data_IF_449756343011
#
_entry.id   IF_449756343011
#
_cell.length_a   1.000
_cell.length_b   1.000
_cell.length_c   1.000
_cell.angle_alpha   90.00
_cell.angle_beta   90.00
_cell.angle_gamma   90.00
#
_symmetry.space_group_name_H-M   'P 1'
#
loop_
_entity.id
_entity.type
_entity.pdbx_description
1 polymer ?
#
# COMPACT_ATOMS: atom_id res chain seq x y z
N UNK A 1 10.50 -9.98 30.52
CA UNK A 1 10.40 -8.66 31.47
C UNK A 1 10.76 -7.52 30.54
N UNK A 2 9.64 -6.97 30.27
CA UNK A 2 9.71 -5.30 29.66
C UNK A 2 10.24 -4.47 30.96
N UNK A 3 12.20 -4.00 30.65
CA UNK A 3 12.92 -3.35 31.51
C UNK A 3 12.29 -1.77 30.87
N UNK A 4 11.04 -1.53 31.58
CA UNK A 4 10.59 0.22 31.19
C UNK A 4 11.43 1.00 32.11
N UNK A 5 12.29 2.22 31.41
CA UNK A 5 12.70 3.17 32.15
C UNK A 5 11.58 4.25 32.55
N UNK A 6 11.91 3.85 34.28
CA UNK A 6 11.03 5.25 34.89
C UNK A 6 11.65 6.33 35.03
N UNK A 7 11.37 7.64 34.62
CA UNK A 7 12.16 8.48 34.55
C UNK A 7 11.85 8.55 36.08
N UNK A 8 12.88 8.80 36.86
CA UNK A 8 12.75 9.02 38.52
C UNK A 8 11.59 10.69 38.33
N UNK A 9 12.68 11.34 37.89
CA UNK A 9 12.28 12.93 37.80
C UNK A 9 10.84 13.35 37.74
N UNK A 10 10.24 12.74 36.58
CA UNK A 10 8.99 12.96 36.44
C UNK A 10 7.95 12.38 36.19
N UNK A 11 8.27 11.43 36.78
CA UNK A 11 6.84 10.11 36.60
C UNK A 11 6.89 9.84 35.40
N UNK A 12 7.77 9.98 34.34
CA UNK A 12 7.03 9.34 32.66
C UNK A 12 7.88 7.96 32.77
N UNK A 13 7.04 7.32 31.69
CA UNK A 13 7.58 5.52 31.15
C UNK A 13 8.02 6.27 29.81
N UNK A 14 9.27 6.20 29.79
CA UNK A 14 9.39 5.79 28.78
C UNK A 14 9.59 4.46 27.79
N UNK A 15 9.23 4.08 26.69
CA UNK A 15 9.40 3.05 25.94
C UNK A 15 10.19 3.38 24.67
N UNK A 16 11.66 2.58 24.85
CA UNK A 16 12.36 1.90 23.81
C UNK A 16 11.86 1.92 22.86
N UNK A 17 12.22 2.74 21.42
CA UNK A 17 11.76 3.51 20.59
C UNK A 17 12.08 1.56 19.59
N UNK A 18 13.10 1.15 20.02
CA UNK A 18 13.37 -0.56 19.83
C UNK A 18 12.40 -0.93 20.15
N UNK A 19 12.38 -1.52 21.19
CA UNK A 19 11.25 -2.32 21.78
C UNK A 19 9.23 -1.98 21.50
N UNK A 20 9.41 -0.75 21.05
CA UNK A 20 7.63 -0.65 20.31
C UNK A 20 7.94 -0.97 18.89
N UNK A 21 8.59 -1.01 18.11
CA UNK A 21 8.94 -1.32 16.58
C UNK A 21 8.62 -3.31 17.13
N UNK A 22 9.73 -3.60 17.59
CA UNK A 22 9.76 -5.14 17.50
C UNK A 22 8.52 -5.63 18.33
N UNK A 23 7.67 -4.98 19.28
CA UNK A 23 6.33 -5.89 19.78
C UNK A 23 5.14 -5.72 19.58
N UNK A 24 5.00 -4.09 19.08
CA UNK A 24 4.11 -3.85 18.60
C UNK A 24 3.14 -4.41 17.65
N UNK A 25 4.25 -4.55 16.47
CA UNK A 25 3.50 -5.34 15.60
C UNK A 25 4.19 -6.99 15.49
N UNK A 26 4.46 -7.44 16.50
CA UNK A 26 5.03 -8.81 16.39
C UNK A 26 3.80 -9.90 16.29
N UNK A 27 3.93 -10.69 14.85
CA UNK A 27 2.81 -11.73 14.91
C UNK A 27 2.23 -12.78 16.05
N UNK A 28 2.73 -13.17 17.03
CA UNK A 28 2.20 -13.61 17.76
C UNK A 28 1.14 -13.12 19.28
N UNK A 29 2.14 -11.82 19.98
CA UNK A 29 2.08 -11.24 21.25
C UNK A 29 1.71 -9.43 21.13
N UNK A 30 1.38 -9.58 19.75
CA UNK A 30 0.98 -7.94 19.30
C UNK A 30 -0.12 -7.39 20.44
N UNK A 31 -0.95 -8.10 20.63
CA UNK A 31 -2.65 -7.72 21.18
C UNK A 31 -2.15 -7.68 22.56
N UNK A 32 -1.97 -8.55 23.47
CA UNK A 32 -1.20 -8.71 24.38
C UNK A 32 -0.10 -7.57 24.92
N UNK A 33 0.83 -6.64 23.89
CA UNK A 33 1.62 -5.61 24.08
C UNK A 33 0.69 -4.56 23.76
N UNK A 34 0.40 -4.32 22.94
CA UNK A 34 -0.71 -3.27 22.64
C UNK A 34 -2.00 -2.92 24.27
N UNK A 35 -2.28 -3.76 24.64
CA UNK A 35 -2.88 -3.96 25.74
C UNK A 35 -2.23 -3.48 26.71
N UNK A 36 -1.27 -3.32 27.07
CA UNK A 36 -0.09 -3.30 28.24
C UNK A 36 0.45 -1.97 27.85
N UNK A 37 0.59 -1.67 26.71
CA UNK A 37 0.90 -0.11 26.15
C UNK A 37 0.10 0.83 26.23
N UNK A 38 -1.23 0.58 25.94
CA UNK A 38 -2.57 1.16 26.29
C UNK A 38 -2.60 1.57 27.89
N UNK A 39 -2.58 0.35 28.60
CA UNK A 39 -3.11 0.60 30.16
C UNK A 39 -1.38 1.55 30.94
N UNK A 40 0.07 1.66 30.35
CA UNK A 40 0.56 1.98 30.85
C UNK A 40 0.13 3.68 30.19
N UNK A 41 0.06 4.07 29.13
CA UNK A 41 -0.64 5.33 28.58
C UNK A 41 -1.67 6.06 29.33
N UNK A 42 -2.41 5.11 29.56
CA UNK A 42 -3.48 5.87 30.83
C UNK A 42 -3.44 5.61 32.03
N UNK A 43 -2.09 5.26 32.38
CA UNK A 43 -1.81 5.47 33.79
C UNK A 43 -0.41 6.31 34.06
N UNK A 44 0.10 6.70 33.26
CA UNK A 44 1.44 7.45 32.93
C UNK A 44 1.44 8.34 32.21
N UNK A 45 1.80 9.74 31.98
CA UNK A 45 2.52 10.60 31.34
C UNK A 45 3.18 10.00 30.46
N UNK A 46 3.16 10.22 29.16
CA UNK A 46 4.47 9.74 28.44
C UNK A 46 4.62 10.42 27.13
N UNK A 47 5.48 10.89 26.68
CA UNK A 47 6.44 11.25 25.50
C UNK A 47 6.19 12.99 25.85
N UNK A 48 7.04 13.39 26.57
CA UNK A 48 7.28 15.01 27.42
C UNK A 48 8.64 15.30 26.41
N UNK A 49 8.33 16.36 25.46
CA UNK A 49 9.34 16.42 24.63
C UNK A 49 10.52 17.46 24.94
N UNK A 50 11.61 17.04 24.30
CA UNK A 50 12.86 17.80 24.83
C UNK A 50 12.99 19.14 24.43
N UNK A 51 12.35 20.51 25.08
CA UNK A 51 12.14 21.73 25.14
C UNK A 51 13.95 22.12 24.39
N UNK A 52 14.07 22.45 23.09
CA UNK A 52 14.89 23.59 22.70
C UNK A 52 14.33 24.53 21.56
N UNK A 53 14.68 25.75 21.96
CA UNK A 53 14.20 26.97 21.32
C UNK A 53 14.46 27.63 20.20
N UNK A 54 13.84 28.62 19.23
CA UNK A 54 13.52 28.85 18.08
C UNK A 54 14.33 29.67 17.28
N UNK A 55 14.27 30.07 16.12
CA UNK A 55 14.12 30.99 15.27
C UNK A 55 14.97 31.00 13.59
N UNK A 56 14.59 31.57 12.51
CA UNK A 56 13.40 32.59 12.38
C UNK A 56 13.12 32.26 10.52
N UNK A 57 12.47 33.62 10.72
CA UNK A 57 11.39 33.59 9.22
C UNK A 57 12.19 34.93 8.30
N UNK A 58 12.11 34.39 6.98
CA UNK A 58 11.66 35.23 5.99
C UNK A 58 12.14 34.85 4.64
N UNK A 59 11.74 35.45 3.40
CA UNK A 59 10.64 35.63 2.31
C UNK A 59 10.21 35.18 1.03
N UNK A 60 9.43 35.21 0.77
CA UNK A 60 8.82 34.81 -0.84
C UNK A 60 8.95 35.80 -1.94
N UNK A 61 9.14 35.28 -3.64
CA UNK A 61 8.48 35.68 -4.26
C UNK A 61 8.38 34.45 -5.63
N UNK A 62 7.73 34.30 -6.97
CA UNK A 62 6.97 33.59 -7.75
C UNK A 62 8.15 34.34 -9.13
N UNK A 63 7.01 33.70 -9.96
CA UNK A 63 6.77 32.33 -10.57
C UNK A 63 7.80 32.01 -12.24
N UNK A 64 7.17 30.86 -12.93
CA UNK A 64 7.32 30.92 -14.25
C UNK A 64 6.57 29.71 -14.62
N UNK A 65 5.50 30.12 -15.58
CA UNK A 65 4.62 28.71 -16.39
C UNK A 65 4.76 28.74 -17.51
N UNK A 66 4.71 27.17 -17.77
CA UNK A 66 4.52 26.17 -18.90
C UNK A 66 3.65 24.60 -18.87
N UNK A 67 2.22 25.43 -19.57
CA UNK A 67 1.52 23.98 -19.39
C UNK A 67 1.85 23.33 -20.64
N UNK A 68 1.43 22.14 -20.30
CA UNK A 68 0.69 21.41 -21.66
C UNK A 68 -0.14 20.64 -20.95
N UNK A 69 -0.85 20.44 -21.72
CA UNK A 69 -2.37 19.68 -21.75
C UNK A 69 -2.41 18.41 -21.39
N UNK A 70 -3.04 18.00 -20.54
CA UNK A 70 -3.53 16.52 -20.62
C UNK A 70 -4.44 16.59 -19.75
N UNK A 71 -5.35 15.40 -20.34
CA UNK A 71 -6.79 15.15 -19.81
C UNK A 71 -7.08 14.56 -18.41
N UNK A 72 -8.23 16.04 -18.15
CA UNK A 72 -8.67 16.22 -16.63
C UNK A 72 -8.10 14.86 -15.88
N UNK A 73 -7.32 14.88 -14.85
CA UNK A 73 -7.75 13.74 -14.10
C UNK A 73 -8.14 14.87 -12.88
N UNK A 74 -9.24 13.86 -12.15
CA UNK A 74 -9.74 14.21 -10.58
C UNK A 74 -8.84 14.50 -10.04
N UNK A 75 -8.26 15.72 -9.72
CA UNK A 75 -7.51 16.40 -8.94
C UNK A 75 -8.38 16.64 -7.76
N UNK A 76 -8.21 15.71 -6.45
CA UNK A 76 -8.56 15.63 -5.65
C UNK A 76 -7.52 17.05 -5.26
N UNK A 77 -8.10 17.66 -4.07
CA UNK A 77 -7.10 19.13 -3.56
C UNK A 77 -7.34 18.31 -1.71
N UNK A 78 -6.47 17.75 -1.43
CA UNK A 78 -5.68 17.25 -0.08
C UNK A 78 -6.60 18.52 0.45
N UNK A 79 -7.48 17.98 1.33
CA UNK A 79 -7.61 19.11 2.90
C UNK A 79 -6.23 19.33 3.38
N UNK A 80 -5.97 20.58 3.76
CA UNK A 80 -4.56 21.05 4.41
C UNK A 80 -4.66 20.50 5.72
N UNK A 81 -5.37 20.57 6.57
CA UNK A 81 -6.54 19.39 7.64
C UNK A 81 -6.04 17.67 7.63
N UNK A 82 -5.74 17.37 6.51
CA UNK A 82 -5.64 15.84 6.34
C UNK A 82 -3.55 15.50 6.59
N UNK A 83 -2.92 16.86 6.53
CA UNK A 83 -1.64 16.66 6.38
C UNK A 83 -1.17 16.50 7.64
N UNK A 84 0.29 16.08 7.94
CA UNK A 84 1.11 16.20 8.98
C UNK A 84 2.33 16.54 8.92
N UNK A 85 3.00 16.85 10.24
CA UNK A 85 4.32 17.38 9.92
C UNK A 85 4.99 16.09 10.01
N UNK A 86 6.53 15.74 8.97
CA UNK A 86 7.32 15.01 8.74
C UNK A 86 7.63 14.50 10.44
N UNK A 87 8.09 15.85 11.10
CA UNK A 87 8.83 15.48 12.29
C UNK A 87 7.92 15.09 13.22
N UNK A 88 6.37 14.99 13.16
CA UNK A 88 5.80 14.63 14.09
C UNK A 88 5.33 12.40 13.97
N UNK A 89 5.86 12.69 12.57
CA UNK A 89 5.56 11.32 12.56
C UNK A 89 6.04 10.45 13.65
N UNK A 90 4.99 9.11 14.13
CA UNK A 90 5.42 8.27 15.19
C UNK A 90 6.93 7.74 15.01
N UNK A 91 7.81 6.33 15.86
CA UNK A 91 8.78 5.91 15.79
C UNK A 91 8.68 4.78 14.49
N UNK A 92 9.51 5.52 13.14
CA UNK A 92 9.54 4.60 11.76
C UNK A 92 10.18 2.73 12.05
N UNK A 93 8.80 2.31 11.56
CA UNK A 93 9.07 0.66 11.33
C UNK A 93 9.88 0.58 10.49
N UNK A 94 9.21 1.22 8.97
CA UNK A 94 10.03 0.57 7.74
C UNK A 94 10.03 2.07 6.98
N UNK A 95 10.85 2.10 5.61
CA UNK A 95 11.05 3.24 4.91
C UNK A 95 11.09 2.13 3.49
N UNK A 96 10.87 3.45 2.46
CA UNK A 96 10.93 2.88 1.07
C UNK A 96 10.77 4.46 0.15
N UNK A 97 11.59 4.68 -1.04
CA UNK A 97 11.53 5.68 -2.16
C UNK A 97 10.37 5.20 -2.70
N UNK A 98 9.40 6.19 -3.19
CA UNK A 98 8.12 5.97 -4.18
C UNK A 98 9.52 6.00 -5.97
N UNK A 99 8.72 4.55 -5.85
CA UNK A 99 9.50 4.73 -7.22
C UNK A 99 9.16 5.91 -8.43
N UNK A 100 7.72 6.07 -8.44
CA UNK A 100 7.65 7.24 -9.74
C UNK A 100 8.00 8.67 -8.89
N UNK A 101 8.65 8.65 -8.11
CA UNK A 101 9.15 10.10 -6.78
C UNK A 101 10.14 9.92 -6.28
N UNK A 102 11.45 9.38 -6.36
CA UNK A 102 12.27 9.06 -5.64
C UNK A 102 12.37 9.93 -4.10
N UNK A 103 12.03 11.59 -4.61
CA UNK A 103 12.07 12.17 -3.76
C UNK A 103 10.88 11.93 -2.82
N UNK A 104 10.06 11.28 -2.59
CA UNK A 104 9.32 10.85 -1.93
C UNK A 104 9.34 9.50 -1.05
N UNK A 105 9.01 9.45 0.05
CA UNK A 105 9.21 8.59 0.72
C UNK A 105 7.38 7.51 1.43
N UNK A 106 7.37 5.99 1.50
CA UNK A 106 6.62 5.72 1.98
C UNK A 106 7.05 5.57 3.93
N UNK A 107 6.45 5.81 4.33
CA UNK A 107 6.65 5.88 5.90
C UNK A 107 6.38 5.02 6.42
N UNK A 108 6.02 3.66 7.22
CA UNK A 108 5.20 2.75 7.42
C UNK A 108 5.63 2.65 9.38
N UNK A 109 4.96 3.62 10.21
CA UNK A 109 5.29 3.98 11.38
C UNK A 109 4.77 2.91 12.46
N UNK A 110 5.06 2.79 13.84
CA UNK A 110 4.40 1.67 14.66
C UNK A 110 2.72 2.16 14.32
N UNK A 111 2.17 1.34 14.73
CA UNK A 111 0.72 0.85 14.92
C UNK A 111 0.23 0.45 13.24
N UNK A 112 1.44 0.26 12.11
CA UNK A 112 0.63 0.27 10.97
C UNK A 112 0.45 1.57 10.28
N UNK A 113 0.44 2.39 10.49
CA UNK A 113 -0.18 3.98 9.97
C UNK A 113 0.75 4.20 8.50
N UNK A 114 0.37 4.18 7.58
CA UNK A 114 1.43 4.79 6.59
C UNK A 114 1.27 6.15 6.36
N UNK A 115 2.38 6.74 5.66
CA UNK A 115 2.81 8.11 5.35
C UNK A 115 3.23 7.95 4.00
N UNK A 116 2.62 9.04 3.16
CA UNK A 116 3.79 9.42 1.62
C UNK A 116 4.61 10.76 2.70
N UNK A 117 5.22 10.87 3.06
CA UNK A 117 6.12 11.79 3.45
C UNK A 117 7.04 12.77 2.50
N UNK A 118 6.74 14.04 2.39
CA UNK A 118 8.40 15.00 1.57
C UNK A 118 9.03 15.46 2.84
N UNK A 119 10.38 15.20 2.70
CA UNK A 119 11.65 15.08 3.37
C UNK A 119 12.33 16.46 2.61
N UNK A 120 11.37 16.95 1.46
CA UNK A 120 12.12 18.35 0.80
C UNK A 120 11.64 19.40 1.35
N UNK A 121 12.69 20.19 0.73
CA UNK A 121 11.81 22.09 0.54
C UNK A 121 10.95 22.35 -0.46
N UNK A 122 11.10 21.21 -1.53
CA UNK A 122 10.11 21.66 -2.61
C UNK A 122 8.37 20.96 -2.56
N UNK A 123 7.79 21.42 -3.57
CA UNK A 123 6.16 21.39 -3.16
C UNK A 123 6.44 19.73 -4.34
N UNK A 124 5.90 18.64 -4.09
CA UNK A 124 5.91 17.55 -4.59
C UNK A 124 4.40 16.90 -5.39
N UNK A 125 3.87 16.53 -6.25
CA UNK A 125 3.13 15.84 -6.75
C UNK A 125 3.32 14.57 -7.52
N UNK A 126 2.38 13.72 -6.59
CA UNK A 126 1.77 12.27 -6.68
C UNK A 126 0.67 11.87 -7.76
N UNK A 127 1.09 11.84 -8.64
CA UNK A 127 0.00 11.72 -9.84
C UNK A 127 -1.17 10.32 -9.35
N UNK A 128 -2.33 10.25 -10.37
CA UNK A 128 -2.88 9.26 -9.71
C UNK A 128 -2.48 7.88 -10.85
N UNK A 129 -2.61 6.87 -9.88
CA UNK A 129 -2.08 5.94 -10.64
C UNK A 129 -0.15 5.59 -10.32
N UNK A 130 0.02 6.12 -9.81
CA UNK A 130 1.50 6.31 -8.93
C UNK A 130 1.35 5.22 -8.34
N UNK A 131 2.34 4.13 -8.55
CA UNK A 131 3.31 2.77 -8.13
C UNK A 131 3.14 3.51 -6.40
N UNK A 132 2.75 3.54 -5.78
CA UNK A 132 2.80 3.03 -3.93
C UNK A 132 3.95 1.93 -3.52
N UNK A 133 3.69 0.97 -3.81
CA UNK A 133 3.72 -0.42 -3.27
C UNK A 133 3.68 -1.57 -4.58
N UNK A 134 4.63 -2.62 -3.52
CA UNK A 134 4.52 -4.09 -4.32
C UNK A 134 4.33 -4.65 -2.62
N UNK A 135 3.97 -5.98 -2.94
CA UNK A 135 4.00 -6.95 -2.43
C UNK A 135 5.32 -7.40 -2.20
N UNK A 136 5.41 -8.44 -1.50
CA UNK A 136 6.58 -9.64 -1.81
C UNK A 136 6.81 -10.83 -2.47
N UNK A 137 7.50 -11.26 -2.67
CA UNK A 137 6.74 -12.78 -3.26
C UNK A 137 5.98 -13.36 -2.47
N UNK A 138 5.42 -14.64 -2.98
CA UNK A 138 3.96 -15.51 -3.07
C UNK A 138 3.79 -16.01 -3.97
N UNK A 139 2.71 -16.77 -3.66
CA UNK A 139 2.49 -18.32 -4.35
C UNK A 139 0.84 -18.28 -4.46
N UNK A 140 0.58 -18.61 -5.99
CA UNK A 140 -1.26 -18.33 -6.24
C UNK A 140 -1.49 -19.54 -5.47
N UNK A 141 -3.17 -19.70 -5.22
CA UNK A 141 -3.62 -21.20 -4.65
C UNK A 141 -4.59 -20.45 -5.08
N UNK A 142 -6.39 -21.80 -4.95
CA UNK A 142 -7.41 -21.27 -5.03
C UNK A 142 -8.15 -22.66 -4.55
N UNK A 143 -9.47 -21.58 -4.36
CA UNK A 143 -10.39 -22.77 -3.27
C UNK A 143 -11.57 -24.30 -4.02
N UNK A 144 -11.09 -23.89 -5.52
CA UNK A 144 -11.16 -25.52 -6.12
C UNK A 144 -10.07 -26.58 -5.07
N UNK A 145 -10.68 -27.47 -5.39
CA UNK A 145 -10.35 -29.13 -4.77
C UNK A 145 -9.58 -29.62 -5.29
N UNK A 146 -8.66 -29.94 -4.87
CA UNK A 146 -7.71 -30.23 -5.39
C UNK A 146 -8.07 -31.48 -5.82
N UNK A 147 -8.19 -31.90 -7.63
CA UNK A 147 -8.50 -33.59 -8.37
C UNK A 147 -7.16 -33.90 -7.46
N UNK A 148 -7.24 -34.63 -6.49
CA UNK A 148 -5.99 -35.94 -6.25
C UNK A 148 -5.86 -36.90 -7.16
N UNK A 149 -5.07 -37.50 -7.18
CA UNK A 149 -4.97 -38.83 -8.22
C UNK A 149 -5.61 -40.02 -7.65
N UNK A 150 -6.11 -39.84 -6.30
CA UNK A 150 -7.02 -41.05 -5.75
C UNK A 150 -8.44 -40.82 -5.23
N UNK A 151 -9.01 -39.61 -5.80
CA UNK A 151 -9.89 -39.28 -5.95
C UNK A 151 -10.71 -38.89 -4.30
N UNK A 152 -9.71 -38.56 -3.16
CA UNK A 152 -10.26 -38.31 -1.57
C UNK A 152 -10.12 -36.70 -2.14
N UNK A 153 -11.39 -36.19 -1.72
CA UNK A 153 -11.88 -34.85 -1.66
C UNK A 153 -10.44 -34.29 -0.38
N UNK A 154 -9.52 -33.88 -0.62
CA UNK A 154 -8.89 -33.03 0.25
C UNK A 154 -9.76 -31.94 0.52
N UNK A 155 -9.35 -31.62 2.20
CA UNK A 155 -10.46 -30.14 2.74
C UNK A 155 -9.83 -28.86 1.97
N UNK A 156 -10.18 -28.34 1.27
CA UNK A 156 -9.62 -26.99 1.13
C UNK A 156 -9.49 -25.58 1.94
N UNK A 157 -8.38 -25.14 2.21
CA UNK A 157 -7.42 -24.61 3.45
C UNK A 157 -8.85 -23.36 2.99
N UNK A 158 -9.88 -22.72 3.95
CA UNK A 158 -10.33 -21.45 4.25
C UNK A 158 -9.36 -20.17 3.94
N UNK A 159 -9.49 -19.28 3.04
CA UNK A 159 -8.58 -17.98 2.38
C UNK A 159 -8.91 -17.53 4.10
N UNK A 160 -7.65 -16.67 4.53
CA UNK A 160 -6.88 -16.39 5.27
C UNK A 160 -7.34 -14.60 4.78
N UNK A 161 -7.10 -13.68 5.95
CA UNK A 161 -7.16 -12.28 5.58
C UNK A 161 -5.51 -11.90 5.29
N UNK A 162 -4.86 -12.89 4.96
CA UNK A 162 -3.50 -12.54 4.74
C UNK A 162 -3.41 -12.99 2.87
N UNK A 163 -4.43 -13.70 2.51
CA UNK A 163 -4.64 -13.94 1.44
C UNK A 163 -5.02 -12.47 0.40
N UNK A 164 -4.94 -12.55 -0.72
CA UNK A 164 -5.58 -11.83 -1.52
C UNK A 164 -6.04 -11.79 -2.66
N UNK A 165 -6.95 -11.66 -2.90
CA UNK A 165 -8.03 -12.34 -3.55
C UNK A 165 -7.61 -11.58 -5.59
N UNK A 166 -7.54 -12.73 -6.28
CA UNK A 166 -7.73 -11.93 -7.46
C UNK A 166 -9.11 -11.74 -7.98
N UNK A 167 -9.82 -10.37 -7.92
CA UNK A 167 -10.52 -9.87 -7.92
C UNK A 167 -11.04 -8.81 -9.01
N UNK A 168 -11.21 -8.77 -9.91
CA UNK A 168 -11.66 -7.53 -10.85
C UNK A 168 -12.98 -7.52 -11.13
N UNK A 169 -13.49 -6.74 -11.65
CA UNK A 169 -15.66 -6.08 -11.51
C UNK A 169 -16.09 -6.29 -13.16
N UNK A 170 -14.97 -5.25 -13.78
CA UNK A 170 -15.63 -5.32 -15.22
C UNK A 170 -14.77 -4.26 -15.60
N UNK A 171 -14.92 -3.36 -17.34
CA UNK A 171 -14.15 -2.97 -17.89
C UNK A 171 -13.51 -1.49 -16.92
N UNK A 172 -14.43 -0.73 -15.92
CA UNK A 172 -13.51 0.05 -15.15
C UNK A 172 -12.56 -0.13 -14.62
N UNK A 173 -12.69 -1.80 -13.68
CA UNK A 173 -10.90 -1.73 -13.38
C UNK A 173 -9.96 -1.54 -13.54
N UNK A 174 -9.10 -1.38 -12.77
CA UNK A 174 -7.67 -0.92 -13.19
C UNK A 174 -6.52 -1.78 -12.62
N UNK A 175 -5.45 -2.04 -13.76
CA UNK A 175 -4.65 -2.91 -13.50
C UNK A 175 -3.59 -2.26 -14.21
N UNK A 176 -2.09 -3.05 -13.80
CA UNK A 176 -0.90 -2.55 -14.23
C UNK A 176 -0.67 -3.71 -15.27
N UNK A 177 0.03 -2.88 -16.08
CA UNK A 177 0.41 -3.59 -17.84
C UNK A 177 1.93 -3.18 -18.28
N UNK A 178 2.71 -3.88 -18.22
CA UNK A 178 4.20 -2.71 -19.17
C UNK A 178 4.40 -1.85 -18.07
N UNK A 179 3.91 -1.93 -16.77
CA UNK A 179 4.39 -0.70 -15.60
C UNK A 179 3.71 0.29 -15.37
N UNK A 180 2.32 0.40 -16.12
CA UNK A 180 1.41 1.65 -16.65
C UNK A 180 0.01 0.88 -16.05
N UNK A 181 -0.54 2.02 -15.42
CA UNK A 181 -1.61 2.00 -14.84
C UNK A 181 -2.79 1.92 -15.91
N UNK A 182 -3.63 1.32 -16.10
CA UNK A 182 -4.25 0.87 -17.25
C UNK A 182 -5.59 0.70 -17.04
N UNK A 183 -6.83 1.16 -17.36
CA UNK A 183 -8.43 0.66 -17.63
C UNK A 183 -8.14 -0.60 -17.92
N UNK A 184 -9.11 -1.35 -17.60
CA UNK A 184 -9.00 -2.97 -18.19
C UNK A 184 -9.88 -3.43 -18.97
N UNK A 185 -10.55 -1.69 -19.45
CA UNK A 185 -11.90 -2.22 -20.45
C UNK A 185 -10.66 -1.87 -21.94
N UNK A 186 -9.33 -1.32 -21.71
CA UNK A 186 -9.11 -0.62 -22.83
C UNK A 186 -8.13 -1.83 -23.20
N UNK A 187 -7.23 -2.54 -22.24
CA UNK A 187 -6.42 -3.82 -22.90
C UNK A 187 -7.26 -4.96 -23.57
N UNK A 188 -8.58 -4.98 -22.93
CA UNK A 188 -9.21 -6.00 -23.69
C UNK A 188 -10.14 -5.70 -24.71
N UNK A 189 -9.87 -4.38 -25.43
CA UNK A 189 -10.70 -3.67 -26.40
C UNK A 189 -9.62 -3.78 -27.48
N UNK A 190 -8.17 -3.66 -26.96
CA UNK A 190 -7.08 -3.10 -27.77
C UNK A 190 -6.80 -5.16 -27.62
N UNK A 191 -6.62 -5.68 -26.93
CA UNK A 191 -6.59 -6.87 -26.99
C UNK A 191 -7.80 -7.82 -28.42
N UNK A 192 -9.01 -7.34 -28.50
CA UNK A 192 -10.20 -8.30 -28.96
C UNK A 192 -9.80 -7.85 -31.20
N UNK A 193 -8.76 -6.34 -30.92
CA UNK A 193 -8.83 -6.23 -32.34
C UNK A 193 -7.87 -6.93 -33.00
N UNK A 194 -6.86 -7.45 -32.35
CA UNK A 194 -5.40 -8.42 -32.26
C UNK A 194 -5.64 -9.82 -32.49
N UNK A 195 -6.28 -10.53 -31.48
CA UNK A 195 -6.84 -11.48 -31.41
C UNK A 195 -8.15 -11.87 -30.70
N UNK A 196 -9.13 -11.59 -30.76
CA UNK A 196 -10.45 -12.00 -30.11
C UNK A 196 -10.05 -13.34 -28.95
N UNK A 197 -9.75 -13.99 -29.96
CA UNK A 197 -10.32 -15.53 -28.97
C UNK A 197 -9.10 -15.73 -27.84
N UNK A 198 -8.36 -14.88 -27.42
CA UNK A 198 -7.50 -14.72 -26.15
C UNK A 198 -7.77 -13.49 -25.59
N UNK A 199 -8.61 -12.45 -26.06
CA UNK A 199 -9.22 -11.04 -24.94
C UNK A 199 -10.23 -11.35 -23.92
N UNK A 200 -9.46 -12.88 -23.47
CA UNK A 200 -10.19 -13.15 -21.75
C UNK A 200 -9.49 -12.52 -20.97
N UNK A 201 -9.93 -12.42 -19.36
CA UNK A 201 -9.56 -12.58 -18.05
C UNK A 201 -9.33 -13.81 -17.50
N UNK A 202 -8.17 -14.26 -16.97
CA UNK A 202 -8.10 -15.10 -16.25
C UNK A 202 -9.31 -15.54 -15.37
N UNK A 203 -9.10 -16.76 -15.07
CA UNK A 203 -10.24 -16.76 -13.41
C UNK A 203 -11.33 -16.17 -13.65
N UNK A 204 -11.81 -15.48 -14.50
CA UNK A 204 -13.15 -14.87 -14.44
C UNK A 204 -14.31 -15.27 -15.69
N UNK A 205 -15.08 -15.27 -15.18
CA UNK A 205 -16.70 -15.03 -16.74
C UNK A 205 -16.41 -13.78 -17.15
N UNK A 206 -16.21 -13.50 -18.56
CA UNK A 206 -16.47 -11.94 -18.82
C UNK A 206 -17.76 -12.48 -19.71
N UNK A 207 -18.81 -11.39 -19.23
CA UNK A 207 -20.19 -10.71 -20.08
C UNK A 207 -19.97 -9.41 -20.41
N UNK A 208 -20.44 -9.20 -22.11
CA UNK A 208 -20.35 -8.47 -22.32
C UNK A 208 -21.51 -7.48 -22.08
N UNK A 209 -21.73 -6.24 -21.58
CA UNK A 209 -23.27 -5.66 -21.09
C UNK A 209 -22.40 -4.11 -21.36
N UNK A 210 -22.67 -3.01 -22.82
CA UNK A 210 -22.68 -2.21 -23.22
C UNK A 210 -23.36 -1.18 -22.48
N UNK A 211 -22.66 -0.24 -22.15
CA UNK A 211 -22.93 1.12 -21.87
C UNK A 211 -23.92 2.29 -22.50
N UNK A 212 -24.32 3.33 -22.45
CA UNK A 212 -24.20 4.39 -23.19
C UNK A 212 -23.17 4.80 -23.30
N UNK A 213 -21.89 4.54 -22.78
CA UNK A 213 -20.87 5.62 -23.04
C UNK A 213 -19.62 4.45 -23.69
N UNK A 214 -20.02 3.55 -23.57
CA UNK A 214 -19.11 2.36 -23.81
C UNK A 214 -19.34 1.28 -24.64
N UNK A 215 -19.53 1.02 -25.67
CA UNK A 215 -20.10 -0.51 -26.70
C UNK A 215 -19.32 -1.95 -26.49
N UNK A 216 -18.19 -1.65 -25.75
CA UNK A 216 -17.43 -2.62 -25.62
C UNK A 216 -17.36 -2.98 -23.96
N UNK A 217 -17.82 -2.27 -22.98
CA UNK A 217 -18.12 -2.67 -21.70
C UNK A 217 -18.46 -3.84 -21.58
N UNK A 218 -17.90 -4.50 -20.01
CA UNK A 218 -18.07 -5.52 -19.88
C UNK A 218 -18.17 -6.07 -18.34
N UNK A 219 -19.17 -6.79 -17.71
CA UNK A 219 -18.20 -7.57 -16.39
C UNK A 219 -17.81 -8.57 -15.95
N UNK A 220 -16.71 -8.35 -15.35
CA UNK A 220 -16.15 -9.85 -14.77
C UNK A 220 -16.68 -10.60 -13.32
N UNK A 221 -17.42 -12.10 -13.38
CA UNK A 221 -17.57 -12.30 -12.23
C UNK A 221 -16.87 -13.60 -11.86
N UNK A 222 -16.22 -13.69 -11.04
CA UNK A 222 -14.86 -15.26 -10.70
C UNK A 222 -15.38 -16.47 -10.82
N UNK A 223 -14.95 -17.22 -11.75
CA UNK A 223 -15.15 -18.75 -11.89
C UNK A 223 -16.01 -19.15 -10.89
N UNK A 224 -16.28 -20.58 -10.77
CA UNK A 224 -16.84 -21.25 -9.83
C UNK A 224 -15.43 -21.79 -8.21
N UNK A 225 -14.28 -21.09 -8.84
CA UNK A 225 -13.52 -20.76 -7.98
C UNK A 225 -12.67 -19.46 -7.58
N UNK A 226 -12.26 -18.89 -6.57
CA UNK A 226 -11.73 -17.77 -6.81
C UNK A 226 -9.69 -18.00 -6.58
N UNK A 227 -8.94 -17.46 -7.28
CA UNK A 227 -7.26 -17.50 -7.34
C UNK A 227 -7.24 -16.51 -5.89
N UNK A 228 -6.65 -16.71 -5.17
CA UNK A 228 -5.64 -15.58 -3.99
C UNK A 228 -4.36 -15.81 -4.29
N UNK A 229 -3.56 -14.50 -4.05
CA UNK A 229 -1.56 -14.81 -3.50
C UNK A 229 -2.08 -14.69 -2.23
N UNK A 230 -1.12 -15.55 -2.02
CA UNK A 230 -0.06 -16.02 -0.19
C UNK A 230 0.43 -15.46 -0.73
N UNK A 231 0.82 -14.42 0.00
CA UNK A 231 2.56 -13.61 0.50
C UNK A 231 3.80 -14.60 1.27
N UNK A 232 4.69 -14.43 0.77
CA UNK A 232 5.66 -15.47 1.71
C UNK A 232 6.52 -14.37 2.76
N UNK A 233 6.76 -14.79 4.02
CA UNK A 233 7.28 -14.31 5.09
C UNK A 233 7.74 -13.48 4.47
N UNK A 234 7.86 -11.94 4.33
CA UNK A 234 8.82 -10.89 4.28
C UNK A 234 10.31 -10.81 5.24
N UNK A 235 11.32 -10.57 4.52
CA UNK A 235 12.31 -10.84 5.30
C UNK A 235 12.99 -9.59 5.07
N UNK A 236 12.60 -8.71 6.18
CA UNK A 236 13.41 -7.36 5.81
C UNK A 236 14.81 -7.25 6.21
N UNK A 237 15.49 -6.87 5.24
CA UNK A 237 17.17 -6.58 5.28
C UNK A 237 17.29 -5.10 6.07
N UNK A 238 18.04 -4.91 7.39
CA UNK A 238 18.41 -4.41 8.36
C UNK A 238 19.37 -3.86 7.43
N UNK A 239 19.42 -2.52 7.31
CA UNK A 239 20.65 -1.42 6.46
C UNK A 239 20.70 -0.57 7.85
N UNK A 240 21.87 -0.90 9.08
CA UNK A 240 22.61 0.44 9.53
C UNK A 240 22.85 1.82 8.94
N UNK A 241 22.15 3.03 9.27
CA UNK A 241 22.64 3.85 8.73
C UNK A 241 23.36 4.62 9.59
N UNK A 242 24.34 5.17 9.48
CA UNK A 242 25.36 6.23 10.09
C UNK A 242 24.88 6.82 10.90
N UNK A 243 23.79 6.84 11.91
CA UNK A 243 23.40 8.13 12.60
C UNK A 243 22.93 6.95 14.18
N UNK A 244 23.14 5.85 13.87
CA UNK A 244 22.81 4.92 14.87
C UNK A 244 21.36 4.58 15.11
N UNK A 245 20.34 5.20 14.57
CA UNK A 245 18.27 4.15 14.66
C UNK A 245 19.09 3.13 13.51
N UNK A 246 18.22 2.10 14.04
CA UNK A 246 18.01 0.97 13.05
C UNK A 246 16.90 1.21 12.37
N UNK A 247 16.67 1.82 11.22
CA UNK A 247 16.24 2.35 10.04
C UNK A 247 15.89 0.81 9.23
N UNK A 248 14.97 -0.01 9.22
CA UNK A 248 14.57 -1.14 7.87
C UNK A 248 13.73 -0.61 7.00
N UNK A 249 14.87 -0.10 6.00
CA UNK A 249 14.62 0.20 5.06
C UNK A 249 14.18 -0.97 4.01
N UNK A 250 13.38 -1.17 3.16
CA UNK A 250 12.68 -2.06 2.40
C UNK A 250 12.36 -1.63 1.01
N UNK A 251 12.83 -2.25 -0.28
CA UNK A 251 12.37 -1.79 -1.73
C UNK A 251 11.12 -1.53 -1.32
N UNK A 252 10.94 -0.41 -2.21
CA UNK A 252 9.40 0.12 -2.19
C UNK A 252 8.56 -1.00 -3.22
N UNK A 253 9.15 -1.94 -3.75
CA UNK A 253 7.89 -3.19 -4.63
C UNK A 253 7.94 -4.27 -3.75
N UNK A 254 8.13 -3.49 -2.34
CA UNK A 254 8.04 -5.18 -1.22
C UNK A 254 7.37 -4.29 -0.29
N UNK A 255 7.04 -3.24 0.11
CA UNK A 255 6.48 -2.03 1.33
C UNK A 255 4.89 -2.60 1.51
N UNK A 256 4.36 -2.98 0.41
CA UNK A 256 2.79 -2.93 0.79
C UNK A 256 2.63 -4.40 1.07
N UNK A 257 3.32 -4.97 1.35
CA UNK A 257 3.69 -6.43 1.71
C UNK A 257 3.87 -6.14 3.57
N UNK A 258 4.31 -5.27 4.55
CA UNK A 258 4.43 -5.06 5.29
C UNK A 258 3.18 -5.12 6.24
N UNK A 259 1.79 -4.44 5.45
CA UNK A 259 0.90 -3.66 5.96
C UNK A 259 -0.61 -5.00 5.45
N UNK A 260 -1.66 -5.50 6.11
CA UNK A 260 -2.44 -6.16 5.48
C UNK A 260 -3.11 -5.35 4.76
N UNK A 261 -3.88 -6.26 3.34
CA UNK A 261 -4.32 -5.72 2.41
C UNK A 261 -5.84 -5.36 2.17
N UNK A 262 -6.14 -5.62 3.54
CA UNK A 262 -7.34 -4.84 3.93
C UNK A 262 -7.34 -3.85 3.76
N UNK A 263 -6.23 -2.92 4.87
CA UNK A 263 -5.88 -1.28 4.49
C UNK A 263 -5.42 -0.58 3.56
N UNK A 264 -4.70 -0.97 2.91
CA UNK A 264 -5.03 -0.45 1.34
C UNK A 264 -6.15 -0.86 0.68
N UNK A 265 -6.87 -1.58 0.46
CA UNK A 265 -8.59 -2.07 0.61
C UNK A 265 -9.01 -0.43 0.72
N UNK A 266 -8.79 -0.57 2.68
CA UNK A 266 -10.07 0.87 2.93
C UNK A 266 -9.01 2.22 2.66
N UNK A 267 -8.40 2.38 2.01
CA UNK A 267 -7.56 3.36 1.93
C UNK A 267 -8.39 4.83 0.69
N UNK A 268 -8.86 5.70 1.13
CA UNK A 268 -9.58 6.67 0.14
C UNK A 268 -8.34 7.24 -0.98
N UNK A 269 -7.35 7.01 -0.57
CA UNK A 269 -6.01 7.32 -1.42
C UNK A 269 -4.97 6.74 -2.45
N UNK A 270 -5.76 5.33 -1.72
CA UNK A 270 -4.93 4.25 -2.72
C UNK A 270 -5.73 3.11 -3.05
N UNK A 271 -5.60 2.14 -4.13
CA UNK A 271 -5.81 1.03 -4.56
C UNK A 271 -4.90 -0.22 -4.41
N UNK A 272 -5.51 -1.24 -3.90
CA UNK A 272 -4.59 -2.44 -4.52
C UNK A 272 -5.26 -2.71 -5.80
N UNK A 273 -3.97 -3.21 -6.72
CA UNK A 273 -4.49 -3.24 -8.11
C UNK A 273 -3.63 -4.35 -8.17
N UNK A 274 -3.77 -5.29 -9.55
CA UNK A 274 -3.02 -6.40 -10.42
C UNK A 274 -2.14 -6.23 -10.95
N UNK A 275 -0.91 -6.31 -11.22
CA UNK A 275 -0.01 -6.37 -12.51
C UNK A 275 -0.77 -8.03 -12.60
N UNK A 276 -0.35 -7.49 -14.34
CA UNK A 276 -1.22 -8.63 -15.60
C UNK A 276 0.07 -8.92 -16.56
N UNK A 277 -0.12 -9.97 -16.89
CA UNK A 277 0.40 -10.04 -18.44
C UNK A 277 -0.53 -10.95 -19.05
N UNK A 278 -0.41 -10.66 -20.61
CA UNK A 278 -0.94 -11.37 -21.75
C UNK A 278 0.18 -13.16 -21.40
N UNK A 279 -0.28 -14.25 -21.37
CA UNK A 279 0.81 -15.01 -21.64
C UNK A 279 0.76 -15.76 -23.40
N UNK A 280 1.87 -16.12 -23.16
CA UNK A 280 2.45 -16.50 -24.55
C UNK A 280 1.44 -17.89 -25.12
N UNK A 281 0.76 -18.31 -23.98
CA UNK A 281 0.59 -19.40 -24.47
C UNK A 281 -1.51 -19.30 -25.04
N UNK A 282 -1.72 -19.06 -25.99
CA UNK A 282 -3.16 -18.43 -26.55
C UNK A 282 -4.26 -19.03 -25.60
N UNK A 283 -5.67 -18.31 -25.70
CA UNK A 283 -6.82 -18.68 -24.83
C UNK A 283 -6.57 -18.64 -23.53
N UNK A 284 -5.09 -18.64 -22.83
CA UNK A 284 -5.45 -18.70 -20.82
C UNK A 284 -5.84 -16.93 -20.66
N UNK A 285 -5.89 -15.86 -21.47
CA UNK A 285 -6.78 -14.64 -21.12
C UNK A 285 -5.15 -14.32 -20.08
N UNK A 286 -5.88 -12.65 -19.77
CA UNK A 286 -5.09 -12.15 -19.21
C UNK A 286 -4.46 -12.48 -17.73
N UNK A 287 -3.27 -12.76 -17.53
CA UNK A 287 -3.38 -13.45 -16.16
C UNK A 287 -2.35 -12.51 -14.97
N UNK A 288 -3.42 -13.03 -13.52
CA UNK A 288 -2.49 -12.05 -12.84
C UNK A 288 -0.98 -12.44 -12.64
N UNK A 289 -0.04 -11.34 -11.98
CA UNK A 289 1.13 -12.13 -12.23
C UNK A 289 1.31 -11.57 -10.51
N UNK A 290 1.33 -10.43 -9.92
CA UNK A 290 1.47 -9.89 -8.10
C UNK A 290 0.68 -9.30 -8.04
N UNK A 291 -0.13 -8.76 -6.65
CA UNK A 291 -0.69 -7.69 -6.22
C UNK A 291 0.18 -6.41 -5.71
N UNK A 292 -0.12 -5.11 -6.08
CA UNK A 292 0.43 -4.10 -5.88
C UNK A 292 -0.71 -2.79 -5.16
N UNK A 293 -0.18 -1.56 -5.14
CA UNK A 293 -0.74 -0.55 -4.48
C UNK A 293 -0.59 0.72 -5.34
N UNK A 294 -1.17 1.42 -5.64
CA UNK A 294 -1.07 2.50 -6.69
C UNK A 294 -2.27 3.78 -5.78
N UNK A 295 -1.88 4.56 -6.22
CA UNK A 295 -2.51 5.92 -5.68
C UNK A 295 -3.72 6.02 -6.58
N UNK A 296 -5.26 6.33 -6.02
CA UNK A 296 -6.38 6.82 -6.68
C UNK A 296 -6.48 7.82 -7.32
N UNK A 297 -5.51 9.10 -6.66
CA UNK A 297 -6.02 10.00 -6.74
C UNK A 297 -4.68 11.15 -7.11
N UNK A 298 -4.63 12.03 -7.40
CA UNK A 298 -3.66 13.21 -7.36
C UNK A 298 -3.49 13.74 -6.25
N UNK A 299 -1.96 13.83 -5.77
CA UNK A 299 -1.98 14.48 -4.44
C UNK A 299 -1.01 15.53 -4.40
N UNK A 300 -0.93 16.52 -3.93
CA UNK A 300 0.19 17.47 -4.16
C UNK A 300 0.69 17.51 -2.77
N UNK A 301 1.73 17.28 -2.29
CA UNK A 301 2.25 17.25 -1.18
C UNK A 301 3.75 18.38 -0.93
N UNK A 302 3.26 19.58 -0.32
CA UNK A 302 3.69 20.06 0.39
C UNK A 302 5.26 20.08 1.61
N UNK A 303 6.26 20.83 1.07
CA UNK A 303 7.72 20.74 2.02
C UNK A 303 7.39 20.41 3.60
N UNK A 304 8.26 19.30 3.50
CA UNK A 304 8.03 18.89 5.12
C UNK A 304 6.49 18.23 5.72
N UNK A 305 5.76 17.75 4.55
CA UNK A 305 4.65 17.41 5.22
C UNK A 305 4.46 15.99 4.64
N UNK A 306 3.61 15.31 5.04
CA UNK A 306 3.16 14.01 5.05
C UNK A 306 1.65 13.53 5.17
N UNK A 307 1.31 12.89 4.09
CA UNK A 307 -0.05 12.52 3.98
C UNK A 307 -0.23 11.09 4.43
N UNK A 308 -1.34 10.92 5.73
CA UNK A 308 -2.11 9.37 6.17
C UNK A 308 -2.74 8.69 4.81
N UNK A 309 -2.35 7.69 4.45
CA UNK A 309 -2.83 6.88 3.36
C UNK A 309 -3.46 5.73 3.95
N UNK A 310 -2.97 5.19 4.97
CA UNK A 310 -3.17 3.93 6.08
C UNK A 310 -3.27 4.80 7.26
N UNK A 311 -4.58 4.50 7.53
CA UNK A 311 -4.85 4.78 9.17
C UNK A 311 -3.87 3.92 10.21
N UNK A 312 -3.78 4.46 11.25
CA UNK A 312 -3.44 3.50 12.33
C UNK A 312 -4.51 2.80 13.11
N UNK A 313 -4.15 1.67 13.15
CA UNK A 313 -5.21 0.78 14.31
C UNK A 313 -5.40 1.40 15.49
N UNK A 314 -6.95 2.08 16.01
CA UNK A 314 -7.39 2.33 17.10
C UNK A 314 -7.51 1.58 18.16
#
# INVERSE_FOLDING_TARGET
>A
MLLLTVNAHDKSLKFPEKVLAKWHDHSEFSGAFREKYRDCKANYPLDLPNARQSSGEAPKKRPRTGADESAAATEVKVEESALKDVADLKPLHHKAHIVSSPKLNIEVCVGQAVYIANHTNEVHVVKEGAMIGGYWKGKFWSTQPAKGKDGAEASVAAPTVADIPFELSGSTSRVQMNSKVVPLGSLIKTKREISPADALVAYHVMRDQPTADDASAFVLSPKAFTVYWKMEDLKPKTTKTEGGGDDLIIPAAHIAGTIPHTKWSSSKYCEVLWAVKWPSVAAKGLQPVRPLVAMKCTVTLPPGKALEIVPEDV
#
